data_IF_261246282905
#
_entry.id   IF_261246282905
#
_cell.length_a   1.000
_cell.length_b   1.000
_cell.length_c   1.000
_cell.angle_alpha   90.00
_cell.angle_beta   90.00
_cell.angle_gamma   90.00
#
_symmetry.space_group_name_H-M   'P 1'
#
loop_
_entity.id
_entity.type
_entity.pdbx_description
1 polymer ?
#
# COMPACT_ATOMS: atom_id res chain seq x y z
N UNK A 1 6.09 -53.17 -27.20
CA UNK A 1 6.59 -52.66 -28.99
C UNK A 1 5.75 -51.30 -28.98
N UNK A 2 6.35 -50.47 -29.05
CA UNK A 2 5.58 -48.79 -29.75
C UNK A 2 5.75 -48.77 -31.24
N UNK A 3 4.96 -48.24 -31.66
CA UNK A 3 5.45 -47.12 -32.35
C UNK A 3 4.10 -46.31 -32.64
N UNK A 4 4.19 -44.79 -32.45
CA UNK A 4 4.28 -43.75 -33.15
C UNK A 4 3.28 -42.95 -34.13
N UNK A 5 3.23 -41.51 -33.13
CA UNK A 5 2.91 -40.38 -33.51
C UNK A 5 2.44 -40.10 -35.24
N UNK A 6 1.49 -39.70 -35.23
CA UNK A 6 1.66 -38.18 -35.88
C UNK A 6 0.24 -37.67 -35.50
N UNK A 7 0.41 -36.14 -35.40
CA UNK A 7 0.30 -34.89 -34.95
C UNK A 7 -1.22 -34.10 -36.07
N UNK A 8 -1.96 -33.65 -35.57
CA UNK A 8 -3.01 -32.66 -36.91
C UNK A 8 -3.69 -32.02 -35.64
N UNK A 9 -2.86 -30.78 -35.82
CA UNK A 9 -4.12 -29.58 -35.27
C UNK A 9 -5.14 -29.54 -35.93
N UNK A 10 -6.21 -29.11 -34.93
CA UNK A 10 -6.95 -27.46 -35.57
C UNK A 10 -7.99 -26.87 -34.68
N UNK A 11 -8.50 -25.65 -34.58
CA UNK A 11 -9.18 -25.34 -33.69
C UNK A 11 -9.19 -24.50 -32.76
N UNK A 12 -8.44 -22.63 -32.48
CA UNK A 12 -8.45 -21.81 -31.94
C UNK A 12 -9.79 -21.49 -32.36
N UNK A 13 -10.65 -21.50 -31.46
CA UNK A 13 -12.04 -20.09 -31.68
C UNK A 13 -11.64 -19.28 -32.01
N UNK A 14 -11.57 -18.06 -32.35
CA UNK A 14 -11.92 -16.62 -32.01
C UNK A 14 -12.66 -15.99 -31.07
N UNK A 15 -11.78 -15.79 -30.05
CA UNK A 15 -12.49 -15.17 -28.95
C UNK A 15 -12.47 -13.29 -29.31
N UNK A 16 -13.39 -13.30 -30.03
CA UNK A 16 -13.72 -11.84 -30.42
C UNK A 16 -13.61 -11.00 -28.82
N UNK A 17 -12.78 -10.02 -28.66
CA UNK A 17 -12.53 -9.60 -27.36
C UNK A 17 -13.96 -8.62 -27.35
N UNK A 18 -15.22 -8.97 -26.17
CA UNK A 18 -16.51 -7.87 -26.14
C UNK A 18 -15.94 -6.45 -25.65
N UNK A 19 -14.86 -5.66 -25.23
CA UNK A 19 -14.76 -4.59 -24.81
C UNK A 19 -14.65 -3.57 -25.98
N UNK A 20 -15.50 -2.56 -26.32
CA UNK A 20 -15.16 -1.66 -27.11
C UNK A 20 -14.31 -0.79 -26.75
N UNK A 21 -12.89 -0.42 -27.23
CA UNK A 21 -12.00 0.28 -27.19
C UNK A 21 -12.59 1.73 -27.03
N UNK A 22 -12.60 2.11 -26.19
CA UNK A 22 -13.37 3.83 -26.07
C UNK A 22 -12.04 4.97 -26.28
N UNK A 23 -12.23 5.11 -27.72
CA UNK A 23 -11.37 6.17 -28.30
C UNK A 23 -12.28 7.58 -27.83
N UNK A 24 -11.90 8.28 -26.62
CA UNK A 24 -12.22 9.63 -26.23
C UNK A 24 -11.98 10.74 -27.45
N UNK A 25 -12.45 11.15 -28.61
CA UNK A 25 -11.88 12.26 -28.90
C UNK A 25 -12.62 13.47 -28.42
N UNK A 26 -11.92 14.11 -27.52
CA UNK A 26 -12.27 15.23 -26.90
C UNK A 26 -12.83 16.43 -28.06
N UNK A 27 -13.93 17.02 -27.58
CA UNK A 27 -14.68 17.95 -28.08
C UNK A 27 -13.73 19.47 -27.93
N UNK A 28 -13.64 20.06 -29.70
CA UNK A 28 -13.24 21.02 -29.42
C UNK A 28 -14.28 22.25 -29.49
N UNK A 29 -14.32 22.93 -28.61
CA UNK A 29 -15.59 24.07 -28.88
C UNK A 29 -15.02 25.31 -29.90
N UNK A 30 -15.32 25.59 -30.95
CA UNK A 30 -15.01 26.48 -32.12
C UNK A 30 -15.51 27.54 -31.38
N UNK A 31 -14.29 28.77 -31.26
CA UNK A 31 -14.49 30.10 -32.36
C UNK A 31 -13.47 30.73 -33.10
N UNK A 32 -13.93 31.42 -34.12
CA UNK A 32 -13.67 31.51 -35.21
C UNK A 32 -12.79 32.98 -35.06
N UNK A 33 -11.54 33.39 -35.83
CA UNK A 33 -11.18 34.35 -36.65
C UNK A 33 -9.18 35.01 -36.38
N UNK A 34 -8.79 34.59 -37.54
CA UNK A 34 -7.45 35.45 -37.61
C UNK A 34 -6.28 34.53 -38.63
N UNK A 35 -5.81 34.41 -39.33
CA UNK A 35 -5.28 33.79 -39.76
C UNK A 35 -3.53 34.96 -39.95
N UNK A 36 -2.58 33.74 -39.51
CA UNK A 36 -1.40 34.27 -40.94
C UNK A 36 0.01 33.21 -39.90
N UNK A 37 0.80 32.82 -40.46
CA UNK A 37 1.19 31.28 -40.51
C UNK A 37 2.57 31.12 -40.43
N UNK A 38 3.13 29.68 -39.52
CA UNK A 38 4.22 29.00 -39.39
C UNK A 38 3.78 27.78 -39.02
N UNK A 39 4.29 26.50 -39.45
CA UNK A 39 3.90 25.51 -38.88
C UNK A 39 5.56 24.73 -38.75
N UNK A 40 6.13 25.01 -37.47
CA UNK A 40 6.89 24.53 -36.84
C UNK A 40 6.22 23.21 -36.24
N UNK A 41 6.08 22.05 -37.39
CA UNK A 41 5.89 20.58 -36.48
C UNK A 41 6.63 20.51 -35.43
N UNK A 42 6.04 21.06 -34.50
CA UNK A 42 6.70 20.10 -33.26
C UNK A 42 5.58 19.23 -33.34
N UNK A 43 5.91 17.71 -33.96
CA UNK A 43 5.43 16.68 -33.29
C UNK A 43 5.19 16.58 -31.84
N UNK A 44 3.61 16.98 -31.43
CA UNK A 44 3.15 16.54 -30.11
C UNK A 44 3.06 15.05 -29.90
N UNK A 45 4.64 14.49 -29.52
CA UNK A 45 4.45 13.12 -29.34
C UNK A 45 3.19 13.07 -28.39
N UNK A 46 1.89 11.84 -28.73
CA UNK A 46 1.05 11.93 -27.77
C UNK A 46 1.31 11.10 -27.05
N UNK A 47 2.45 10.74 -25.92
CA UNK A 47 2.64 10.67 -24.62
C UNK A 47 1.27 9.86 -23.97
N UNK A 48 1.00 9.28 -23.82
CA UNK A 48 -0.65 8.47 -23.33
C UNK A 48 -0.51 9.00 -22.10
N UNK A 49 -1.26 10.28 -21.65
CA UNK A 49 -1.66 10.22 -20.29
C UNK A 49 -2.30 9.34 -19.91
N UNK A 50 -1.18 8.62 -18.68
CA UNK A 50 -2.09 7.61 -18.29
C UNK A 50 -2.79 8.64 -16.61
N UNK A 51 -4.04 8.38 -17.02
CA UNK A 51 -5.19 8.96 -16.41
C UNK A 51 -4.79 7.76 -15.01
N UNK A 52 -5.01 7.79 -14.28
CA UNK A 52 -5.04 7.16 -12.97
C UNK A 52 -6.78 6.95 -12.67
N UNK A 53 -6.78 5.48 -12.68
CA UNK A 53 -8.41 5.46 -11.90
C UNK A 53 -8.91 5.87 -10.87
N UNK A 54 -9.67 6.26 -10.69
CA UNK A 54 -10.38 7.01 -9.61
C UNK A 54 -10.45 5.90 -8.68
N UNK A 55 -9.93 4.71 -8.38
CA UNK A 55 -10.47 3.83 -7.41
C UNK A 55 -8.42 3.03 -7.52
N UNK A 56 -7.35 4.50 -7.99
CA UNK A 56 -6.15 4.11 -7.82
C UNK A 56 -5.58 4.64 -6.67
N UNK A 57 -5.27 3.58 -5.74
CA UNK A 57 -4.69 4.33 -4.60
C UNK A 57 -3.34 4.99 -4.78
N UNK A 58 -3.35 6.36 -3.79
CA UNK A 58 -2.18 6.84 -4.52
C UNK A 58 -0.76 6.44 -3.26
N UNK A 59 -0.42 5.10 -3.22
CA UNK A 59 0.65 4.25 -2.47
C UNK A 59 1.41 5.50 -1.67
N UNK A 60 2.24 6.35 -2.76
CA UNK A 60 2.75 7.54 -2.32
C UNK A 60 3.00 8.50 -1.76
N UNK A 61 1.64 9.16 -1.84
CA UNK A 61 1.02 10.02 -1.01
C UNK A 61 1.04 9.53 0.67
N UNK A 62 0.39 8.06 0.72
CA UNK A 62 0.22 7.77 2.00
C UNK A 62 1.11 7.02 2.71
N UNK A 63 2.41 6.48 1.77
CA UNK A 63 3.53 6.15 2.28
C UNK A 63 4.58 6.69 2.37
N UNK A 64 4.81 7.94 2.07
CA UNK A 64 5.40 9.36 1.78
C UNK A 64 5.84 9.43 3.42
N UNK A 65 5.65 9.05 4.32
CA UNK A 65 6.52 9.66 5.60
C UNK A 65 7.49 8.24 6.18
N UNK A 66 7.15 7.42 5.24
CA UNK A 66 7.69 5.90 5.75
C UNK A 66 8.55 5.07 4.71
N UNK A 67 8.68 5.85 3.72
CA UNK A 67 9.00 5.55 2.08
C UNK A 67 10.77 4.89 2.34
N UNK A 68 11.01 5.41 3.63
CA UNK A 68 12.76 5.13 3.56
C UNK A 68 12.82 3.51 4.33
N UNK A 69 11.65 2.80 4.56
CA UNK A 69 11.34 1.12 4.89
C UNK A 69 10.50 0.74 3.97
N UNK A 70 10.28 0.91 3.10
CA UNK A 70 9.18 0.31 1.94
C UNK A 70 10.01 -0.99 1.70
N UNK A 71 10.91 -1.37 1.59
CA UNK A 71 11.71 -2.86 1.43
C UNK A 71 11.03 -3.55 2.41
N UNK A 72 11.14 -2.89 4.08
CA UNK A 72 10.55 -3.79 5.16
C UNK A 72 9.30 -3.98 5.47
N UNK A 73 9.02 -2.82 4.71
CA UNK A 73 7.23 -2.85 4.94
C UNK A 73 6.48 -3.78 3.70
N UNK A 74 7.00 -3.77 2.56
CA UNK A 74 6.49 -4.79 2.01
C UNK A 74 6.98 -6.73 2.22
N UNK A 75 8.26 -6.87 2.54
CA UNK A 75 8.53 -8.35 3.72
C UNK A 75 7.91 -8.24 4.48
N UNK A 76 7.22 -7.76 5.63
CA UNK A 76 6.08 -7.82 6.67
C UNK A 76 5.33 -8.02 5.85
N UNK A 77 4.48 -7.51 5.07
CA UNK A 77 3.07 -7.89 4.07
C UNK A 77 3.21 -8.80 3.62
N UNK A 78 4.17 -9.07 2.55
CA UNK A 78 4.43 -10.58 2.00
C UNK A 78 4.38 -11.70 3.03
N UNK A 79 4.73 -11.64 4.60
CA UNK A 79 5.30 -12.58 5.08
C UNK A 79 3.80 -12.83 6.09
N UNK A 80 2.52 -11.69 5.92
CA UNK A 80 1.78 -11.50 6.82
C UNK A 80 2.04 -11.19 8.39
N UNK A 81 3.23 -10.41 8.68
CA UNK A 81 3.50 -10.75 9.73
C UNK A 81 2.51 -9.41 10.85
N UNK A 82 2.32 -9.36 11.96
CA UNK A 82 1.57 -8.56 12.55
C UNK A 82 1.68 -7.10 12.79
N UNK A 83 0.92 -6.35 12.06
CA UNK A 83 1.23 -4.84 11.70
C UNK A 83 0.23 -4.04 12.44
N UNK A 84 0.34 -2.90 13.56
CA UNK A 84 -0.35 -1.86 13.82
C UNK A 84 0.17 -0.33 13.25
N UNK A 85 -0.73 0.07 12.32
CA UNK A 85 -1.04 1.18 12.11
C UNK A 85 -1.65 2.31 12.53
N UNK A 86 -0.68 2.95 13.04
CA UNK A 86 -1.38 4.41 14.30
C UNK A 86 -1.54 5.77 13.30
N UNK A 87 -2.65 6.48 13.45
CA UNK A 87 -2.99 7.50 12.01
C UNK A 87 -3.54 8.61 12.56
N UNK A 88 -3.78 9.46 12.34
CA UNK A 88 -4.14 10.72 13.48
C UNK A 88 -5.68 10.91 13.00
N UNK A 89 -6.15 10.18 11.90
CA UNK A 89 -7.58 10.19 11.38
C UNK A 89 -7.79 9.07 10.70
N UNK A 90 -9.37 8.38 11.11
CA UNK A 90 -9.36 7.13 10.22
C UNK A 90 -9.18 7.33 8.88
N UNK A 91 -9.33 8.19 7.87
CA UNK A 91 -9.17 8.11 6.73
C UNK A 91 -7.61 7.76 6.28
N UNK A 92 -6.85 8.69 7.15
CA UNK A 92 -5.09 8.57 6.94
C UNK A 92 -4.85 7.14 7.21
N UNK A 93 -5.61 6.67 8.37
CA UNK A 93 -5.31 5.23 8.87
C UNK A 93 -5.56 4.22 7.55
N UNK A 94 -6.71 4.01 6.87
CA UNK A 94 -7.73 3.34 6.29
C UNK A 94 -6.67 3.05 4.83
N UNK A 95 -6.30 4.43 4.18
CA UNK A 95 -5.56 4.88 3.24
C UNK A 95 -4.26 4.10 3.47
N UNK A 96 -3.63 4.04 4.45
CA UNK A 96 -2.29 3.62 4.61
C UNK A 96 -2.15 2.13 5.10
N UNK A 97 -3.06 1.11 5.36
CA UNK A 97 -3.89 -0.23 5.49
C UNK A 97 -4.03 -0.44 4.52
N UNK A 98 -4.42 0.30 3.22
CA UNK A 98 -5.15 -0.32 2.19
C UNK A 98 -3.40 -0.23 1.35
N UNK A 99 -3.33 0.71 1.56
CA UNK A 99 -1.45 1.10 0.37
C UNK A 99 -0.91 -0.03 1.02
N UNK A 100 -0.16 -0.53 2.36
CA UNK A 100 0.32 -1.49 2.55
C UNK A 100 -0.25 -3.02 2.03
N UNK A 101 -1.38 -3.08 1.84
CA UNK A 101 -1.98 -4.27 1.32
C UNK A 101 -1.89 -4.35 -0.24
N UNK A 102 -1.70 -3.44 -1.04
CA UNK A 102 -1.36 -2.88 -2.08
C UNK A 102 0.12 -2.67 -2.62
N UNK A 103 1.15 -2.87 -1.71
CA UNK A 103 2.20 -3.06 -2.04
C UNK A 103 2.98 -4.50 -2.76
N UNK A 104 1.90 -5.61 -2.63
CA UNK A 104 2.66 -6.85 -3.15
C UNK A 104 0.94 -7.11 -4.23
N UNK A 105 0.82 -6.32 -4.54
CA UNK A 105 0.07 -6.65 -5.96
C UNK A 105 1.40 -7.04 -7.45
N UNK A 106 0.42 -7.71 -8.16
CA UNK A 106 -0.16 -8.82 -8.21
C UNK A 106 -0.69 -9.79 -7.37
N UNK A 107 -0.28 -9.75 -6.19
CA UNK A 107 -0.67 -11.03 -5.12
C UNK A 107 -1.72 -10.54 -4.24
N UNK A 108 -2.38 -11.72 -4.04
CA UNK A 108 -3.35 -11.29 -3.34
C UNK A 108 -2.64 -11.33 -1.67
N UNK A 109 -3.45 -10.70 -0.74
CA UNK A 109 -2.96 -10.74 0.63
C UNK A 109 -3.87 -11.83 1.58
N UNK A 110 -3.19 -12.42 2.05
CA UNK A 110 -3.70 -13.81 2.78
C UNK A 110 -4.01 -14.06 3.79
N UNK A 111 -3.70 -12.88 5.00
CA UNK A 111 -4.15 -12.38 5.76
C UNK A 111 -5.06 -11.40 6.06
N UNK A 112 -5.96 -11.02 7.51
CA UNK A 112 -6.85 -10.33 7.64
C UNK A 112 -6.25 -8.83 7.90
N UNK A 113 -7.08 -8.07 7.63
CA UNK A 113 -6.42 -6.35 7.60
C UNK A 113 -7.68 -5.91 7.93
N UNK A 114 -7.86 -4.90 9.02
CA UNK A 114 -8.69 -3.82 9.26
C UNK A 114 -8.45 -2.40 9.17
N UNK A 115 -8.42 -1.19 8.08
CA UNK A 115 -8.33 -0.69 7.83
C UNK A 115 -8.40 0.41 9.10
N UNK A 116 -9.78 0.38 9.80
CA UNK A 116 -9.98 1.45 10.79
C UNK A 116 -10.58 0.20 11.81
N UNK A 117 -10.15 0.12 13.01
CA UNK A 117 -10.29 -0.97 13.83
C UNK A 117 -10.40 0.28 15.55
N UNK A 118 -11.42 -0.36 15.87
CA UNK A 118 -12.10 0.67 16.90
C UNK A 118 -12.25 -0.12 18.56
N UNK A 119 -12.68 0.24 19.84
CA UNK A 119 -12.76 -0.31 21.15
C UNK A 119 -13.88 -0.79 20.63
N UNK A 120 -15.29 -0.55 19.83
CA UNK A 120 -16.23 -1.06 19.80
C UNK A 120 -16.54 -2.60 18.94
N UNK A 121 -15.45 -2.60 18.26
CA UNK A 121 -15.42 -3.86 17.45
C UNK A 121 -15.11 -5.50 18.47
N UNK A 122 -16.26 -6.20 18.39
CA UNK A 122 -16.31 -7.38 18.83
C UNK A 122 -15.33 -8.26 19.14
N UNK A 123 -14.29 -8.45 18.59
CA UNK A 123 -12.90 -8.88 18.45
C UNK A 123 -11.84 -7.79 19.26
N UNK A 124 -11.99 -6.73 19.10
CA UNK A 124 -11.15 -5.95 20.32
C UNK A 124 -10.42 -6.50 21.55
N UNK A 125 -11.48 -7.82 22.76
CA UNK A 125 -10.41 -8.31 23.48
C UNK A 125 -9.48 -9.33 23.39
N UNK A 126 -9.98 -10.00 21.53
CA UNK A 126 -9.29 -10.96 20.88
C UNK A 126 -7.70 -10.02 20.53
N UNK A 127 -7.48 -8.98 20.05
CA UNK A 127 -6.53 -8.43 19.38
C UNK A 127 -5.72 -7.41 20.82
N UNK A 128 -6.08 -7.32 21.67
CA UNK A 128 -5.85 -6.70 22.69
C UNK A 128 -5.10 -7.22 23.86
N UNK A 129 -5.39 -8.26 23.97
CA UNK A 129 -4.67 -10.15 25.07
C UNK A 129 -3.28 -9.87 25.12
N UNK A 130 -2.62 -9.48 26.22
CA UNK A 130 -1.29 -9.72 26.11
C UNK A 130 -1.08 -11.54 26.62
N UNK A 131 -1.87 -12.72 26.32
CA UNK A 131 -1.59 -13.89 26.83
C UNK A 131 -1.24 -14.83 25.51
N UNK A 132 -1.61 -13.93 23.87
CA UNK A 132 -1.60 -14.37 22.87
C UNK A 132 -0.19 -13.78 21.80
N UNK A 133 0.56 -14.53 21.02
CA UNK A 133 1.26 -13.96 20.09
C UNK A 133 0.02 -13.23 19.55
N UNK A 134 0.33 -11.83 18.60
CA UNK A 134 -0.71 -11.06 18.05
C UNK A 134 -1.06 -11.98 16.87
N UNK A 135 -2.21 -12.20 16.02
CA UNK A 135 -2.39 -12.68 15.38
C UNK A 135 -1.82 -12.36 13.99
N UNK A 136 -1.41 -13.11 12.62
CA UNK A 136 -0.77 -12.08 11.14
C UNK A 136 -2.74 -11.45 10.75
N UNK A 137 -2.72 -10.33 10.91
CA UNK A 137 -3.14 -8.81 10.98
C UNK A 137 -2.64 -7.84 10.75
N UNK A 138 -3.00 -6.31 9.78
CA UNK A 138 -3.03 -5.57 9.56
C UNK A 138 -3.88 -4.80 10.42
N UNK A 139 -3.60 -4.03 11.58
CA UNK A 139 -4.64 -3.23 12.13
C UNK A 139 -4.18 -1.79 11.95
N UNK A 140 -5.01 -0.88 11.87
CA UNK A 140 -5.20 0.13 11.38
C UNK A 140 -6.15 0.93 12.54
N UNK A 141 -5.20 2.04 13.70
CA UNK A 141 -6.08 2.37 14.73
C UNK A 141 -5.72 4.09 15.30
N UNK A 142 -6.51 5.10 15.53
CA UNK A 142 -6.45 6.17 15.64
C UNK A 142 -6.24 6.82 17.07
N UNK A 143 -6.96 6.20 17.98
CA UNK A 143 -6.98 6.46 19.45
C UNK A 143 -5.49 5.92 20.18
N UNK A 144 -5.39 7.32 20.51
CA UNK A 144 -3.68 6.85 21.68
C UNK A 144 -3.99 5.84 23.10
N UNK A 145 -5.18 5.26 22.77
CA UNK A 145 -5.64 4.06 23.65
C UNK A 145 -5.00 3.34 23.38
N UNK A 146 -4.78 2.87 22.10
CA UNK A 146 -4.03 1.67 21.28
C UNK A 146 -2.44 1.87 21.22
N UNK A 147 -1.78 2.94 21.61
CA UNK A 147 -0.70 3.34 21.72
C UNK A 147 -0.24 2.34 23.22
N UNK A 148 -0.48 2.47 24.19
CA UNK A 148 -0.72 1.64 25.58
C UNK A 148 -1.16 -0.14 25.02
N UNK A 149 -1.89 0.14 24.32
CA UNK A 149 -2.76 -1.38 24.37
C UNK A 149 -1.98 -2.27 23.85
N UNK A 150 -1.65 -1.90 22.54
CA UNK A 150 -1.02 -2.82 21.20
C UNK A 150 0.56 -2.11 21.42
N UNK A 151 1.03 -1.77 22.70
CA UNK A 151 2.72 -2.00 22.39
C UNK A 151 3.18 -2.56 22.50
N UNK A 152 2.74 -3.58 22.94
CA UNK A 152 3.47 -5.12 22.93
C UNK A 152 3.78 -6.06 21.30
N UNK A 153 3.08 -5.39 20.58
CA UNK A 153 3.11 -5.88 19.05
C UNK A 153 4.00 -5.24 18.25
N UNK A 154 4.91 -6.50 17.66
CA UNK A 154 6.38 -6.66 17.24
C UNK A 154 6.48 -5.29 16.49
N UNK A 155 5.28 -5.09 15.44
CA UNK A 155 5.89 -3.85 14.16
C UNK A 155 4.61 -2.87 14.28
N UNK A 156 4.82 -1.68 14.95
CA UNK A 156 4.19 -0.18 14.90
C UNK A 156 4.88 1.00 14.11
N UNK A 157 3.56 1.00 13.02
CA UNK A 157 3.70 2.31 12.31
C UNK A 157 2.79 3.62 12.53
N UNK A 158 3.55 4.16 12.71
CA UNK A 158 3.41 5.63 13.06
C UNK A 158 3.15 6.64 11.83
N UNK A 159 2.10 7.16 11.34
CA UNK A 159 1.60 7.97 10.53
C UNK A 159 1.79 9.39 11.07
N UNK A 160 1.88 10.70 10.23
CA UNK A 160 1.80 11.96 10.91
C UNK A 160 2.39 12.27 11.95
N UNK A 161 1.53 13.31 12.88
CA UNK A 161 2.12 13.40 13.76
C UNK A 161 1.09 12.86 15.04
N UNK A 162 1.60 11.50 15.10
CA UNK A 162 0.60 11.00 16.25
C UNK A 162 1.18 10.78 17.57
N UNK A 163 1.09 11.98 18.09
CA UNK A 163 1.24 12.36 20.03
C UNK A 163 3.10 11.87 19.97
N UNK A 164 3.70 13.05 18.93
CA UNK A 164 5.15 13.53 19.14
C UNK A 164 5.15 14.34 20.51
N UNK A 165 4.48 14.67 21.54
CA UNK A 165 5.03 14.89 23.05
C UNK A 165 5.54 14.67 23.65
N UNK A 166 6.48 13.56 23.54
CA UNK A 166 7.55 13.15 24.43
C UNK A 166 8.40 12.01 24.09
N UNK A 167 9.24 12.47 23.24
CA UNK A 167 10.62 11.73 23.63
C UNK A 167 11.97 12.24 23.43
N UNK A 168 11.79 13.50 24.29
CA UNK A 168 13.24 14.05 24.32
C UNK A 168 13.87 12.35 25.01
N UNK A 169 14.40 11.53 24.28
CA UNK A 169 15.52 9.89 24.87
C UNK A 169 16.58 10.56 23.93
N UNK A 170 17.36 11.81 25.23
CA UNK A 170 18.88 11.45 25.20
C UNK A 170 19.23 10.63 25.25
N UNK A 171 20.20 10.29 23.82
CA UNK A 171 21.37 8.61 24.34
C UNK A 171 22.10 9.11 24.82
N UNK A 172 21.63 8.88 26.53
CA UNK A 172 22.98 7.82 27.51
C UNK A 172 23.74 7.15 27.15
N UNK A 173 25.06 6.95 26.20
CA UNK A 173 25.65 5.82 25.40
C UNK A 173 26.53 5.16 27.16
N UNK A 174 25.70 4.32 27.95
CA UNK A 174 26.19 3.68 29.32
C UNK A 174 27.44 2.99 28.30
N UNK A 175 28.16 3.36 28.91
CA UNK A 175 29.94 2.69 29.20
C UNK A 175 30.14 1.54 29.20
N UNK A 176 29.91 0.05 28.66
CA UNK A 176 29.86 -0.77 29.15
C UNK A 176 31.21 -1.13 29.84
N UNK A 177 31.05 -1.99 31.00
CA UNK A 177 32.46 -1.72 32.17
C UNK A 177 33.23 -2.86 31.58
N UNK A 178 34.63 -2.86 32.46
CA UNK A 178 35.57 -3.88 31.80
C UNK A 178 35.81 -5.15 32.35
N UNK A 179 35.83 -6.01 30.93
CA UNK A 179 36.18 -7.47 31.54
C UNK A 179 37.77 -7.48 31.66
N UNK A 180 37.89 -8.06 32.57
CA UNK A 180 38.81 -8.38 33.32
C UNK A 180 39.23 -10.33 33.02
N UNK A 181 40.22 -10.34 31.75
CA UNK A 181 40.21 -11.73 31.90
C UNK A 181 41.19 -12.35 33.04
N UNK A 182 41.23 -14.04 33.32
CA UNK A 182 41.71 -14.88 34.36
C UNK A 182 43.15 -14.81 33.93
#
# INVERSE_FOLDING_TARGET
TVPNRSEKLNHSPNTENPYPSVSITALTSGNSSGISPSPSQQSLNPYPVVIPSVYELNIYKSLASIVTHCQLLWELVLTCEPVTVMAPTPDVCSETVQSLVSLILPLKYGSDFRPFFTIHDSEFKEYTTKTQSPPPVILGVTNPFFAKTLQHWPHIIRIGDYGTANNNHKNKIKKSGLIKTL
#
